data_IF_823737223147
#
_entry.id   IF_823737223147
#
_cell.length_a   1.000
_cell.length_b   1.000
_cell.length_c   1.000
_cell.angle_alpha   90.00
_cell.angle_beta   90.00
_cell.angle_gamma   90.00
#
_symmetry.space_group_name_H-M   'P 1'
#
loop_
_entity.id
_entity.type
_entity.pdbx_description
1 polymer ?
#
# COMPACT_ATOMS: atom_id res chain seq x y z
N UNK A 1 18.19 -18.70 -5.95
CA UNK A 1 16.84 -19.15 -5.43
C UNK A 1 17.27 -17.88 -3.98
N UNK A 2 16.67 -16.53 -4.26
CA UNK A 2 16.81 -15.59 -3.58
C UNK A 2 16.00 -15.59 -2.25
N UNK A 3 15.99 -16.06 -1.17
CA UNK A 3 14.97 -15.81 -0.06
C UNK A 3 15.73 -14.19 0.02
N UNK A 4 14.49 -13.90 -0.19
CA UNK A 4 14.15 -12.06 0.48
C UNK A 4 14.19 -11.96 2.09
N UNK A 5 15.29 -11.42 2.77
CA UNK A 5 15.39 -11.44 3.99
C UNK A 5 14.37 -10.39 4.82
N UNK A 6 13.31 -10.63 5.82
CA UNK A 6 12.55 -9.64 6.12
C UNK A 6 12.81 -8.13 6.72
N UNK A 7 13.98 -7.98 6.16
CA UNK A 7 14.77 -6.76 6.33
C UNK A 7 13.95 -5.53 5.61
N UNK A 8 13.52 -6.08 4.27
CA UNK A 8 12.81 -5.41 3.48
C UNK A 8 11.18 -4.06 3.58
N UNK A 9 10.96 -4.59 4.85
CA UNK A 9 9.73 -3.67 5.29
C UNK A 9 10.13 -2.18 6.05
N UNK A 10 11.62 -2.45 6.04
CA UNK A 10 11.82 -0.84 6.76
C UNK A 10 12.09 0.19 5.44
N UNK A 11 12.08 -0.51 4.30
CA UNK A 11 12.43 0.07 2.87
C UNK A 11 10.58 0.87 2.15
N UNK A 12 9.33 0.05 2.60
CA UNK A 12 8.52 0.26 2.48
C UNK A 12 8.10 1.48 3.32
N UNK A 13 8.75 1.65 4.43
CA UNK A 13 7.72 3.32 5.10
C UNK A 13 8.93 4.33 4.61
N UNK A 14 10.03 3.60 4.15
CA UNK A 14 11.19 5.31 3.49
C UNK A 14 10.62 5.40 2.10
N UNK A 15 10.01 4.46 1.12
CA UNK A 15 9.53 4.57 -0.34
C UNK A 15 8.77 5.28 -0.54
N UNK A 16 8.88 6.29 -1.28
CA UNK A 16 7.82 7.20 -2.48
C UNK A 16 6.67 6.40 -2.65
N UNK A 17 5.61 6.55 -1.98
CA UNK A 17 4.43 5.45 -2.65
C UNK A 17 3.07 6.30 -1.46
N UNK A 18 2.23 5.41 -1.81
CA UNK A 18 0.32 5.92 -1.64
C UNK A 18 0.63 4.80 -0.03
N UNK A 19 -0.16 5.41 1.01
CA UNK A 19 -0.54 4.77 2.09
C UNK A 19 -2.09 3.91 2.22
N UNK A 20 -2.39 3.47 2.74
CA UNK A 20 -3.89 3.15 3.02
C UNK A 20 -3.70 3.14 4.57
N UNK A 21 -4.42 4.51 5.26
CA UNK A 21 -4.97 4.38 6.68
C UNK A 21 -6.60 4.39 6.51
N UNK A 22 -6.88 3.75 8.14
CA UNK A 22 -8.47 3.83 8.63
C UNK A 22 -8.79 5.07 8.41
N UNK A 23 -10.00 5.22 7.78
CA UNK A 23 -10.82 6.34 8.88
C UNK A 23 -12.60 6.25 8.76
N UNK A 24 -12.66 6.00 9.92
CA UNK A 24 -14.30 5.65 10.51
C UNK A 24 -14.62 4.08 9.88
N UNK A 25 -15.84 4.17 8.88
CA UNK A 25 -15.73 2.58 8.20
C UNK A 25 -15.01 2.31 7.19
N UNK A 26 -14.25 3.06 6.42
CA UNK A 26 -13.92 2.84 5.44
C UNK A 26 -12.04 2.80 5.56
N UNK A 27 -11.61 3.37 4.39
CA UNK A 27 -9.74 3.77 3.83
C UNK A 27 -9.63 4.89 3.14
N UNK A 28 -8.86 5.42 3.61
CA UNK A 28 -7.98 6.55 3.09
C UNK A 28 -6.88 6.84 2.46
N UNK A 29 -6.14 6.94 1.38
CA UNK A 29 -5.18 6.80 0.64
C UNK A 29 -4.68 7.98 0.47
N UNK A 30 -3.20 8.02 0.89
CA UNK A 30 -2.56 9.32 1.46
C UNK A 30 -1.50 8.79 0.98
N UNK A 31 -0.61 10.00 -0.64
CA UNK A 31 0.26 9.94 -1.19
C UNK A 31 1.55 10.14 -0.34
N UNK A 32 2.57 10.43 -0.85
CA UNK A 32 4.06 10.94 -0.19
C UNK A 32 3.96 12.05 0.40
N UNK A 33 3.47 13.19 -0.07
CA UNK A 33 3.22 14.64 0.38
C UNK A 33 2.11 14.80 1.35
N UNK A 34 1.75 13.82 1.84
CA UNK A 34 0.27 13.66 2.76
C UNK A 34 -0.80 14.00 1.83
N UNK A 35 -1.00 14.03 0.67
CA UNK A 35 -2.22 14.73 0.29
C UNK A 35 -3.10 13.08 0.27
N UNK A 36 -4.27 13.14 0.07
CA UNK A 36 -5.23 12.40 -0.47
C UNK A 36 -5.26 12.28 -1.98
N UNK A 37 -5.37 11.19 -2.12
CA UNK A 37 -5.44 10.43 -3.23
C UNK A 37 -6.82 10.34 -3.55
N UNK A 38 -7.40 11.88 -4.10
CA UNK A 38 -8.65 12.52 -4.47
C UNK A 38 -9.10 11.89 -6.13
N UNK A 39 -8.38 11.88 -7.14
CA UNK A 39 -8.42 11.11 -8.04
C UNK A 39 -9.22 10.01 -8.08
N UNK A 40 -10.63 9.78 -9.34
CA UNK A 40 -10.90 8.62 -8.84
C UNK A 40 -11.23 7.42 -9.69
N UNK A 41 -9.79 7.43 -10.68
CA UNK A 41 -9.47 6.81 -11.49
C UNK A 41 -8.36 5.99 -10.70
N UNK A 42 -7.00 6.24 -9.61
CA UNK A 42 -6.26 6.32 -9.09
C UNK A 42 -6.62 5.31 -8.07
N UNK A 43 -7.96 5.75 -7.05
CA UNK A 43 -9.21 5.41 -6.01
C UNK A 43 -9.42 4.16 -6.53
N UNK A 44 -10.06 3.82 -7.57
CA UNK A 44 -10.96 2.57 -8.51
C UNK A 44 -9.53 2.00 -8.57
N UNK A 45 -8.05 1.88 -9.08
CA UNK A 45 -7.25 1.09 -9.22
C UNK A 45 -6.74 0.54 -7.86
N UNK A 46 -6.60 1.37 -6.85
CA UNK A 46 -6.20 1.02 -5.74
C UNK A 46 -7.56 -0.14 -4.90
N UNK A 47 -8.71 0.24 -5.43
CA UNK A 47 -9.74 -0.82 -4.65
C UNK A 47 -9.57 -1.83 -5.74
N UNK A 48 -9.49 -2.28 -6.98
CA UNK A 48 -9.25 -3.07 -7.38
C UNK A 48 -8.33 -3.93 -7.32
N UNK A 49 -7.18 -3.69 -6.95
CA UNK A 49 -5.81 -4.67 -6.00
C UNK A 49 -6.53 -5.23 -5.21
N UNK A 50 -7.16 -5.21 -4.26
CA UNK A 50 -7.97 -6.17 -3.57
C UNK A 50 -7.65 -6.42 -2.55
N UNK A 51 -6.57 -5.73 -1.75
CA UNK A 51 -5.94 -5.66 -0.70
C UNK A 51 -6.61 -6.32 0.46
N UNK A 52 -6.24 -7.22 1.01
CA UNK A 52 -7.24 -7.59 2.20
C UNK A 52 -7.33 -6.23 3.59
N UNK A 53 -8.67 -6.22 4.21
CA UNK A 53 -8.56 -5.61 5.27
C UNK A 53 -8.02 -5.51 6.51
N UNK A 54 -7.58 -6.81 6.87
CA UNK A 54 -6.92 -7.60 7.68
C UNK A 54 -4.94 -6.67 7.51
N UNK A 55 -4.84 -6.47 6.68
CA UNK A 55 -3.30 -6.17 6.17
C UNK A 55 -3.02 -4.44 6.74
N UNK A 56 -2.20 -4.42 7.73
CA UNK A 56 -1.27 -3.56 8.12
C UNK A 56 -0.45 -2.77 7.33
N UNK A 57 0.12 -1.40 7.42
CA UNK A 57 1.68 -0.87 7.29
C UNK A 57 1.27 -1.17 5.89
N UNK A 58 0.52 -0.73 5.16
CA UNK A 58 -0.04 -1.16 3.64
C UNK A 58 0.79 -0.32 2.74
N UNK A 59 1.51 -0.70 2.13
CA UNK A 59 2.32 0.82 0.91
C UNK A 59 1.44 0.61 -0.71
N UNK A 60 1.45 1.40 -1.38
CA UNK A 60 0.78 1.03 -2.43
C UNK A 60 1.71 1.62 -3.61
N UNK A 61 1.85 1.36 -4.74
CA UNK A 61 2.85 2.01 -5.99
C UNK A 61 1.85 2.48 -6.68
N UNK A 62 2.79 4.02 -6.41
CA UNK A 62 1.77 5.01 -7.57
C UNK A 62 2.05 4.50 -8.98
N UNK A 63 2.68 4.19 -9.09
CA UNK A 63 3.13 3.37 -10.75
C UNK A 63 2.25 2.38 -11.02
N UNK A 64 0.84 2.49 -11.93
CA UNK A 64 -0.15 1.07 -12.23
C UNK A 64 0.75 0.31 -12.97
N UNK A 65 1.74 0.18 -13.96
CA UNK A 65 2.29 -0.81 -14.56
C UNK A 65 3.38 -1.46 -14.10
N UNK A 66 3.95 -1.18 -12.74
CA UNK A 66 5.09 -1.45 -11.66
C UNK A 66 4.72 -3.20 -11.00
N UNK A 67 5.84 -4.15 -10.98
CA UNK A 67 5.46 -5.17 -10.83
C UNK A 67 5.11 -5.66 -9.45
N UNK A 68 5.04 -4.78 -8.34
CA UNK A 68 4.86 -5.17 -7.53
C UNK A 68 3.95 -3.81 -7.60
N UNK A 69 2.56 -3.92 -7.47
CA UNK A 69 1.26 -2.91 -7.05
C UNK A 69 1.09 -2.36 -5.63
N UNK A 70 0.79 -3.37 -4.91
CA UNK A 70 0.95 -3.49 -3.13
C UNK A 70 1.94 -4.43 -1.98
N UNK A 71 2.19 -3.89 -1.30
CA UNK A 71 2.82 -4.63 -0.06
C UNK A 71 2.25 -3.94 1.32
N UNK A 72 2.20 -5.40 2.30
CA UNK A 72 1.77 -5.25 4.09
C UNK A 72 2.18 -6.18 4.63
N UNK A 73 1.93 -5.68 6.10
CA UNK A 73 1.84 -6.88 6.49
C UNK A 73 0.25 -7.87 6.93
N UNK A 74 0.88 -8.93 6.79
CA UNK A 74 -0.72 -9.51 6.85
C UNK A 74 -0.85 -10.03 8.23
N UNK A 75 -2.66 -10.68 8.50
CA UNK A 75 -2.43 -10.68 10.03
C UNK A 75 -1.66 -11.93 10.52
N UNK A 76 -0.49 -12.63 9.70
CA UNK A 76 -0.01 -13.74 10.43
C UNK A 76 1.89 -12.71 10.29
N UNK A 77 2.04 -11.36 10.44
CA UNK A 77 3.06 -10.79 10.54
C UNK A 77 3.88 -10.56 9.88
N UNK A 78 3.55 -11.58 8.35
CA UNK A 78 4.35 -11.40 7.42
C UNK A 78 4.15 -10.37 5.80
#
# INVERSE_FOLDING_TARGET
MQHRPIEQLDTIDSAPGISRIRRGRGWRFVAEDGATVSDVEDRMRILALGIPPAWRRVWINPDPVAPVQATGLDAAGR
#
